data_IF_952067455275
#
_entry.id   IF_952067455275
#
_cell.length_a   1.000
_cell.length_b   1.000
_cell.length_c   1.000
_cell.angle_alpha   90.00
_cell.angle_beta   90.00
_cell.angle_gamma   90.00
#
_symmetry.space_group_name_H-M   'P 1'
#
loop_
_entity.id
_entity.type
_entity.pdbx_description
1 polymer ?
#
# COMPACT_ATOMS: atom_id res chain seq x y z
N UNK A 1 -70.34 -8.24 7.52
CA UNK A 1 -69.12 -9.24 6.58
C UNK A 1 -67.99 -8.65 5.60
N UNK A 2 -68.69 -7.92 4.59
CA UNK A 2 -67.40 -7.16 3.56
C UNK A 2 -66.68 -6.40 4.13
N UNK A 3 -67.80 -5.49 5.12
CA UNK A 3 -66.47 -3.93 5.67
C UNK A 3 -65.24 -4.14 6.58
N UNK A 4 -65.77 -5.35 7.25
CA UNK A 4 -65.19 -6.38 8.32
C UNK A 4 -63.90 -6.94 7.42
N UNK A 5 -64.20 -7.66 6.54
CA UNK A 5 -62.67 -7.95 5.90
C UNK A 5 -62.24 -7.14 5.07
N UNK A 6 -62.73 -5.85 4.62
CA UNK A 6 -61.72 -4.68 4.13
C UNK A 6 -60.87 -4.49 5.55
N UNK A 7 -62.09 -3.97 6.74
CA UNK A 7 -60.52 -3.47 7.68
C UNK A 7 -59.67 -4.35 8.14
N UNK A 8 -59.92 -5.86 8.11
CA UNK A 8 -58.97 -6.47 8.54
C UNK A 8 -57.49 -6.56 7.35
N UNK A 9 -58.51 -6.63 5.90
CA UNK A 9 -57.20 -6.73 4.84
C UNK A 9 -56.59 -5.41 4.65
N UNK A 10 -57.37 -3.45 5.37
CA UNK A 10 -56.47 -2.68 5.77
C UNK A 10 -55.07 -2.65 6.77
N UNK A 11 -55.31 -3.20 7.73
CA UNK A 11 -54.82 -3.48 9.10
C UNK A 11 -53.57 -4.32 8.58
N UNK A 12 -53.73 -5.76 8.00
CA UNK A 12 -53.16 -6.38 7.43
C UNK A 12 -51.66 -5.82 6.72
N UNK A 13 -52.33 -4.66 5.65
CA UNK A 13 -51.45 -3.60 5.00
C UNK A 13 -50.34 -3.03 5.71
N UNK A 14 -50.76 -2.54 6.65
CA UNK A 14 -50.26 -1.76 7.60
C UNK A 14 -48.37 -2.56 8.24
N UNK A 15 -48.78 -3.96 8.22
CA UNK A 15 -47.76 -4.69 8.83
C UNK A 15 -46.78 -5.16 7.70
N UNK A 16 -46.79 -5.57 6.49
CA UNK A 16 -46.23 -5.70 5.09
C UNK A 16 -45.11 -4.70 5.14
N UNK A 17 -45.02 -3.67 5.01
CA UNK A 17 -43.71 -2.54 5.10
C UNK A 17 -42.54 -2.87 6.42
N UNK A 18 -43.31 -2.99 7.78
CA UNK A 18 -42.40 -3.37 8.53
C UNK A 18 -41.94 -4.65 8.89
N UNK A 19 -42.81 -5.90 8.10
CA UNK A 19 -42.46 -7.32 7.97
C UNK A 19 -41.05 -7.49 6.92
N UNK A 20 -41.22 -6.48 5.91
CA UNK A 20 -40.36 -6.83 4.93
C UNK A 20 -39.01 -6.39 5.34
N UNK A 21 -39.23 -5.09 6.01
CA UNK A 21 -38.03 -4.17 6.93
C UNK A 21 -37.50 -4.96 7.47
N UNK A 22 -37.62 -5.75 8.24
CA UNK A 22 -37.43 -6.87 9.17
C UNK A 22 -36.52 -8.13 8.53
N UNK A 23 -37.09 -8.12 7.24
CA UNK A 23 -36.37 -9.39 6.42
C UNK A 23 -35.30 -8.78 5.58
N UNK A 24 -35.63 -7.34 5.15
CA UNK A 24 -34.29 -7.20 4.66
C UNK A 24 -32.77 -7.08 5.89
N UNK A 25 -33.64 -6.22 7.01
CA UNK A 25 -32.18 -6.18 8.19
C UNK A 25 -31.71 -7.57 8.33
N UNK A 26 -32.92 -9.11 8.59
CA UNK A 26 -32.01 -9.96 8.71
C UNK A 26 -31.27 -10.55 7.48
N UNK A 27 -31.51 -10.50 6.69
CA UNK A 27 -30.68 -10.35 4.98
C UNK A 27 -29.21 -9.37 5.33
N UNK A 28 -29.23 -7.88 5.38
CA UNK A 28 -28.11 -7.34 5.32
C UNK A 28 -27.04 -7.61 6.07
N UNK A 29 -27.83 -8.78 7.63
CA UNK A 29 -26.82 -9.60 8.69
C UNK A 29 -26.32 -11.00 7.64
N UNK A 30 -26.13 -11.37 6.63
CA UNK A 30 -25.73 -12.57 5.62
C UNK A 30 -25.03 -12.21 4.63
N UNK A 31 -24.06 -12.98 4.82
CA UNK A 31 -23.16 -12.91 3.72
C UNK A 31 -23.43 -12.68 2.07
N UNK A 32 -24.77 -13.39 1.90
CA UNK A 32 -25.63 -13.30 0.83
C UNK A 32 -25.48 -11.64 0.58
N UNK A 33 -25.69 -11.01 1.33
CA UNK A 33 -25.95 -9.63 1.35
C UNK A 33 -24.63 -9.09 0.68
N UNK A 34 -23.67 -9.36 1.50
CA UNK A 34 -22.28 -8.79 1.42
C UNK A 34 -21.96 -9.24 -0.17
N UNK A 35 -22.16 -10.47 -0.77
CA UNK A 35 -21.94 -10.68 -2.27
C UNK A 35 -22.80 -9.65 -2.87
N UNK A 36 -23.63 -9.75 -2.67
CA UNK A 36 -24.65 -8.63 -3.65
C UNK A 36 -24.22 -7.44 -3.58
N UNK A 37 -23.79 -7.06 -2.73
CA UNK A 37 -23.72 -5.62 -2.65
C UNK A 37 -22.49 -5.14 -3.38
N UNK A 38 -21.00 -6.36 -3.12
CA UNK A 38 -20.03 -6.31 -4.03
C UNK A 38 -20.41 -6.42 -5.67
N UNK A 39 -21.13 -6.82 -5.84
CA UNK A 39 -21.55 -6.98 -7.61
C UNK A 39 -22.41 -5.94 -7.91
N UNK A 40 -23.02 -5.04 -6.93
CA UNK A 40 -23.74 -3.75 -7.37
C UNK A 40 -22.64 -2.80 -7.17
N UNK A 41 -21.35 -2.99 -6.50
CA UNK A 41 -19.95 -2.38 -6.82
C UNK A 41 -19.80 -2.02 -7.98
N UNK A 42 -19.70 -3.27 -8.55
CA UNK A 42 -18.67 -3.32 -9.76
C UNK A 42 -19.73 -2.94 -11.08
N UNK A 43 -20.98 -3.07 -10.57
CA UNK A 43 -21.92 -2.18 -11.72
C UNK A 43 -22.04 -1.19 -11.73
N UNK A 44 -21.95 -0.44 -10.36
CA UNK A 44 -22.02 1.12 -10.42
C UNK A 44 -20.39 1.55 -11.27
N UNK A 45 -19.49 0.65 -11.23
CA UNK A 45 -18.21 1.59 -11.65
C UNK A 45 -18.75 1.12 -12.87
N UNK A 46 -18.65 0.07 -13.49
CA UNK A 46 -19.02 0.13 -15.19
C UNK A 46 -20.10 0.88 -15.71
N UNK A 47 -21.30 1.22 -14.76
CA UNK A 47 -21.91 2.09 -15.43
C UNK A 47 -21.85 3.26 -15.18
N UNK A 48 -21.18 4.16 -14.06
CA UNK A 48 -20.39 5.03 -14.06
C UNK A 48 -19.40 5.58 -14.93
N UNK A 49 -18.42 4.60 -15.82
CA UNK A 49 -17.26 4.30 -16.84
C UNK A 49 -18.15 4.35 -18.09
N UNK A 50 -19.14 3.37 -18.29
CA UNK A 50 -20.26 3.69 -19.79
C UNK A 50 -20.37 5.36 -19.57
N UNK A 51 -21.15 5.91 -18.62
CA UNK A 51 -21.58 7.09 -18.68
C UNK A 51 -20.41 8.34 -18.93
N UNK A 52 -19.39 7.91 -17.99
CA UNK A 52 -18.13 9.58 -17.75
C UNK A 52 -17.11 9.19 -18.41
N UNK A 53 -16.95 7.65 -19.18
CA UNK A 53 -15.69 7.33 -19.53
C UNK A 53 -14.55 7.00 -18.66
N UNK A 54 -13.42 5.84 -18.88
CA UNK A 54 -12.84 5.51 -18.25
C UNK A 54 -12.11 6.50 -17.54
N UNK A 55 -11.52 6.35 -16.22
CA UNK A 55 -10.59 7.15 -15.37
C UNK A 55 -9.19 7.50 -16.33
N UNK A 56 -9.04 9.17 -16.29
CA UNK A 56 -7.59 9.24 -17.28
C UNK A 56 -6.45 8.64 -16.61
N UNK A 57 -5.17 8.33 -17.43
CA UNK A 57 -4.01 7.59 -17.05
C UNK A 57 -3.02 8.87 -17.04
N UNK A 58 -1.81 9.13 -15.84
CA UNK A 58 -1.01 9.98 -16.43
C UNK A 58 -0.05 9.04 -17.06
N UNK A 59 0.43 9.56 -18.42
CA UNK A 59 1.29 8.86 -19.34
C UNK A 59 2.83 8.83 -18.35
N UNK A 60 2.52 9.96 -17.58
CA UNK A 60 4.61 10.17 -16.78
C UNK A 60 4.24 8.59 -15.80
N UNK A 61 3.43 8.16 -15.68
CA UNK A 61 3.19 6.93 -14.81
C UNK A 61 3.36 5.19 -15.37
N UNK A 62 4.00 4.98 -14.85
CA UNK A 62 4.47 3.61 -15.27
C UNK A 62 5.06 2.59 -14.03
N UNK A 63 5.31 1.32 -14.24
CA UNK A 63 5.80 0.33 -13.55
C UNK A 63 6.76 -0.30 -13.91
N UNK A 64 8.05 -0.91 -13.75
CA UNK A 64 9.03 -1.84 -13.81
C UNK A 64 8.72 -3.64 -13.07
N UNK A 65 8.41 -4.58 -13.98
CA UNK A 65 7.87 -5.44 -14.12
C UNK A 65 9.06 -6.46 -13.70
N UNK A 66 8.92 -7.59 -12.52
CA UNK A 66 9.80 -8.44 -12.16
C UNK A 66 8.89 -9.80 -12.56
N UNK A 67 9.24 -9.47 -14.34
CA UNK A 67 8.44 -10.59 -15.15
C UNK A 67 9.09 -11.46 -15.54
N UNK A 68 7.94 -12.46 -16.10
CA UNK A 68 9.03 -13.82 -16.50
C UNK A 68 10.30 -13.80 -17.39
N UNK A 69 10.30 -12.82 -18.08
CA UNK A 69 11.00 -12.38 -19.41
C UNK A 69 12.54 -11.95 -18.02
N UNK A 70 12.11 -10.81 -17.24
CA UNK A 70 12.93 -10.93 -15.87
C UNK A 70 14.08 -12.57 -15.15
N UNK A 71 13.06 -12.90 -14.55
CA UNK A 71 13.36 -14.30 -14.06
C UNK A 71 14.11 -15.22 -15.17
N UNK A 72 13.59 -15.53 -16.29
CA UNK A 72 14.06 -15.64 -17.37
C UNK A 72 15.83 -15.77 -17.03
N UNK A 73 15.85 -14.08 -17.59
CA UNK A 73 17.23 -13.47 -17.78
C UNK A 73 18.18 -13.59 -16.75
N UNK A 74 17.56 -12.79 -15.39
CA UNK A 74 18.27 -12.99 -13.91
C UNK A 74 18.19 -14.03 -12.93
N UNK A 75 17.45 -15.03 -13.64
CA UNK A 75 17.77 -16.06 -12.33
C UNK A 75 16.74 -15.86 -11.31
N UNK A 76 16.51 -16.80 -10.44
CA UNK A 76 15.14 -16.95 -9.34
C UNK A 76 15.28 -15.39 -8.37
N UNK A 77 14.52 -14.94 -8.75
CA UNK A 77 14.22 -13.55 -7.86
C UNK A 77 14.33 -13.46 -6.56
N UNK A 78 14.19 -14.50 -5.41
CA UNK A 78 14.50 -14.71 -3.87
C UNK A 78 16.03 -14.66 -3.70
N UNK A 79 16.99 -14.76 -5.36
CA UNK A 79 18.03 -14.90 -4.86
C UNK A 79 19.07 -13.51 -5.42
N UNK A 80 18.15 -12.65 -5.92
CA UNK A 80 19.24 -11.24 -6.08
C UNK A 80 19.41 -10.62 -5.58
N UNK A 81 20.40 -10.08 -5.99
CA UNK A 81 21.31 -9.19 -4.87
C UNK A 81 21.09 -7.52 -5.22
N UNK A 82 21.56 -6.57 -4.32
CA UNK A 82 20.96 -5.51 -4.76
C UNK A 82 21.34 -4.53 -5.63
N UNK A 83 22.38 -5.39 -6.36
CA UNK A 83 23.21 -5.12 -8.12
C UNK A 83 21.74 -4.72 -9.19
N UNK A 84 20.80 -5.56 -8.72
CA UNK A 84 20.02 -5.39 -9.88
C UNK A 84 18.84 -4.76 -9.37
N UNK A 85 18.73 -3.76 -8.11
CA UNK A 85 17.83 -2.75 -7.67
C UNK A 85 19.05 -1.31 -8.08
N UNK A 86 19.85 -1.59 -8.24
CA UNK A 86 21.02 -0.14 -7.96
C UNK A 86 21.04 0.10 -9.58
N UNK A 87 20.97 -0.70 -10.59
CA UNK A 87 20.79 -0.39 -11.57
C UNK A 87 19.74 0.39 -12.54
N UNK A 88 18.29 -0.33 -12.18
CA UNK A 88 17.38 0.24 -12.27
C UNK A 88 17.08 2.03 -11.57
N UNK A 89 17.76 2.01 -10.37
CA UNK A 89 17.70 3.59 -9.85
C UNK A 89 18.86 4.04 -10.45
N UNK A 90 19.65 4.14 -10.78
CA UNK A 90 20.95 4.64 -11.93
C UNK A 90 19.90 5.41 -13.13
N UNK A 91 19.68 4.47 -13.92
CA UNK A 91 18.73 4.21 -14.92
C UNK A 91 17.42 5.44 -15.10
N UNK A 92 16.80 5.23 -14.03
CA UNK A 92 15.63 6.16 -13.70
C UNK A 92 15.98 7.30 -13.24
N UNK A 93 17.29 7.71 -12.72
CA UNK A 93 17.43 8.99 -12.40
C UNK A 93 18.15 9.71 -13.81
N UNK A 94 18.83 8.88 -14.19
CA UNK A 94 19.24 9.62 -15.48
C UNK A 94 18.30 9.99 -16.73
N UNK A 95 16.90 9.18 -16.60
CA UNK A 95 15.44 9.81 -17.12
C UNK A 95 15.07 11.15 -16.49
N UNK A 96 15.57 11.54 -14.99
CA UNK A 96 15.04 12.80 -14.82
C UNK A 96 13.51 11.94 -14.21
N UNK A 97 13.49 10.59 -13.45
CA UNK A 97 11.94 10.30 -12.88
C UNK A 97 11.79 11.12 -11.73
N UNK A 98 10.40 12.13 -11.32
CA UNK A 98 10.43 12.39 -10.45
C UNK A 98 10.61 11.82 -8.90
N UNK A 99 9.46 10.64 -8.93
CA UNK A 99 9.41 9.64 -7.20
C UNK A 99 9.94 8.41 -7.87
N UNK A 100 10.57 7.40 -6.96
CA UNK A 100 10.48 5.60 -7.29
C UNK A 100 10.25 5.19 -6.16
N UNK A 101 9.25 4.10 -6.35
CA UNK A 101 8.55 3.08 -5.38
C UNK A 101 9.12 1.83 -5.85
N UNK A 102 9.32 1.10 -4.48
CA UNK A 102 9.90 -0.12 -4.50
C UNK A 102 8.78 -0.99 -3.74
N UNK A 103 8.10 -1.31 -4.67
CA UNK A 103 6.56 -2.43 -3.82
C UNK A 103 7.83 -3.80 -3.42
N UNK A 104 9.01 -3.71 -2.77
CA UNK A 104 9.89 -4.35 -2.41
C UNK A 104 10.47 -4.74 -1.07
N UNK A 105 9.87 -5.79 -0.14
CA UNK A 105 10.32 -5.52 1.53
C UNK A 105 11.89 -5.67 1.52
N UNK A 106 12.46 -4.91 1.85
CA UNK A 106 13.94 -4.78 2.28
C UNK A 106 14.42 -4.74 3.76
N UNK A 107 13.88 -5.41 3.62
CA UNK A 107 13.95 -6.05 5.86
C UNK A 107 14.73 -6.83 6.32
N UNK A 108 16.02 -7.68 4.94
CA UNK A 108 16.69 -8.23 5.50
C UNK A 108 18.08 -8.22 4.55
N UNK A 109 19.27 -8.36 5.59
CA UNK A 109 20.61 -8.06 4.52
C UNK A 109 20.71 -9.08 3.50
N UNK A 110 21.07 -8.37 2.64
CA UNK A 110 21.40 -8.73 1.26
C UNK A 110 22.70 -9.70 1.47
N UNK A 111 22.03 -10.93 0.77
CA UNK A 111 23.47 -11.68 0.69
C UNK A 111 24.73 -11.38 -0.39
N UNK A 112 25.83 -11.89 0.81
CA UNK A 112 27.44 -11.34 -0.44
C UNK A 112 27.48 -12.56 -1.13
N UNK A 113 26.70 -12.57 -2.47
CA UNK A 113 27.25 -12.96 -3.62
C UNK A 113 28.21 -12.81 -4.34
N UNK A 114 29.12 -13.89 -4.72
CA UNK A 114 30.27 -13.88 -5.16
C UNK A 114 30.15 -14.61 -7.03
N UNK A 115 30.06 -14.00 -7.95
CA UNK A 115 29.96 -14.69 -9.35
C UNK A 115 31.31 -15.59 -9.89
N UNK A 116 31.28 -16.20 -10.79
CA UNK A 116 32.40 -16.63 -11.11
C UNK A 116 33.13 -16.02 -12.02
N UNK A 117 32.90 -15.05 -12.58
CA UNK A 117 33.72 -13.65 -13.58
C UNK A 117 34.31 -13.03 -12.53
N UNK A 118 33.77 -12.67 -11.46
CA UNK A 118 34.31 -11.88 -10.39
C UNK A 118 35.73 -13.02 -9.45
N UNK A 119 35.66 -14.19 -9.56
CA UNK A 119 36.79 -14.72 -8.78
C UNK A 119 37.75 -15.01 -9.82
N UNK A 120 37.12 -15.31 -11.60
CA UNK A 120 38.62 -14.89 -12.02
C UNK A 120 39.09 -14.64 -12.30
N UNK A 121 38.61 -13.28 -12.01
CA UNK A 121 39.24 -11.99 -12.44
C UNK A 121 39.97 -11.53 -11.34
N UNK A 122 40.20 -12.24 -10.26
CA UNK A 122 41.15 -12.04 -9.43
C UNK A 122 42.71 -12.62 -9.77
N UNK A 123 43.84 -11.80 -9.42
CA UNK A 123 45.00 -11.92 -9.64
C UNK A 123 45.77 -13.08 -9.13
N UNK A 124 45.53 -13.16 -7.35
CA UNK A 124 45.59 -14.33 -6.49
C UNK A 124 44.75 -14.81 -5.64
N UNK A 125 44.54 -15.87 -5.66
CA UNK A 125 43.54 -16.24 -4.20
C UNK A 125 44.35 -16.71 -2.96
N UNK A 126 44.20 -15.23 -2.22
CA UNK A 126 44.76 -15.04 -0.95
C UNK A 126 43.97 -14.30 -0.18
N UNK A 127 44.25 -14.42 1.32
CA UNK A 127 43.37 -14.03 2.60
C UNK A 127 42.93 -12.69 1.95
N UNK A 128 43.91 -11.85 1.40
CA UNK A 128 43.92 -10.23 1.07
C UNK A 128 42.81 -9.70 0.24
N UNK A 129 43.11 -10.53 -1.25
CA UNK A 129 42.36 -10.22 -2.43
C UNK A 129 40.73 -10.80 -2.05
N UNK A 130 40.50 -11.95 -1.26
CA UNK A 130 39.19 -12.34 -1.00
C UNK A 130 38.39 -11.56 -0.33
N UNK A 131 39.24 -10.68 0.83
CA UNK A 131 38.83 -9.89 1.79
C UNK A 131 38.16 -8.55 1.35
N UNK A 132 39.13 -8.15 0.02
CA UNK A 132 38.85 -6.87 -0.88
C UNK A 132 37.54 -7.49 -2.04
N UNK A 133 37.84 -8.77 -2.21
CA UNK A 133 36.10 -9.15 -3.08
C UNK A 133 34.64 -9.11 -2.52
N UNK A 134 35.02 -9.60 -0.88
CA UNK A 134 33.80 -9.61 -0.47
C UNK A 134 33.57 -8.05 0.18
N UNK A 135 34.78 -7.28 0.41
CA UNK A 135 34.12 -5.59 0.55
C UNK A 135 33.64 -5.15 -0.70
N UNK A 136 34.01 -5.56 -1.73
CA UNK A 136 33.40 -4.90 -2.98
C UNK A 136 31.96 -5.37 -3.37
N UNK A 137 31.57 -6.81 -2.61
CA UNK A 137 30.58 -7.60 -2.70
C UNK A 137 29.34 -7.00 -1.89
N UNK A 138 29.46 -6.00 -1.05
CA UNK A 138 28.51 -5.44 -0.20
C UNK A 138 27.59 -4.46 -0.79
N UNK A 139 26.78 -5.41 -1.33
CA UNK A 139 25.32 -4.78 -2.03
C UNK A 139 24.15 -4.09 -1.28
N UNK A 140 24.30 -4.43 0.07
CA UNK A 140 23.75 -3.06 1.05
C UNK A 140 24.12 -2.02 0.94
N UNK A 141 25.50 -1.56 1.29
CA UNK A 141 26.06 -0.97 1.57
C UNK A 141 26.14 0.27 -0.46
N UNK A 142 26.41 -0.92 -1.53
CA UNK A 142 26.50 -0.09 -3.02
C UNK A 142 24.98 0.51 -3.12
N UNK A 143 23.96 -0.07 -2.38
CA UNK A 143 22.37 0.50 -2.81
C UNK A 143 22.14 1.63 -2.05
N UNK A 144 22.71 1.62 -0.63
CA UNK A 144 22.97 2.81 0.32
C UNK A 144 22.88 3.98 -0.64
N UNK A 145 24.18 4.14 -1.30
CA UNK A 145 24.76 5.16 -1.83
C UNK A 145 24.00 5.47 -2.62
N UNK A 146 23.33 4.58 -3.77
CA UNK A 146 22.56 4.96 -4.81
C UNK A 146 21.81 5.47 -4.65
N UNK A 147 20.69 5.03 -3.48
CA UNK A 147 19.44 5.82 -2.85
C UNK A 147 20.03 7.16 -2.17
N UNK A 148 21.38 7.35 -1.66
CA UNK A 148 21.43 8.51 -0.94
C UNK A 148 21.54 9.58 -2.30
N UNK A 149 21.88 9.09 -3.37
CA UNK A 149 22.77 9.62 -4.94
C UNK A 149 21.29 10.18 -5.97
N UNK A 150 20.19 9.14 -5.61
CA UNK A 150 18.79 9.79 -6.01
C UNK A 150 18.08 10.39 -5.61
N UNK A 151 17.92 10.28 -4.21
CA UNK A 151 17.33 10.91 -2.85
C UNK A 151 15.72 11.51 -3.30
N UNK A 152 15.42 10.38 -4.19
CA UNK A 152 13.93 10.62 -4.50
C UNK A 152 13.34 9.02 -4.80
N UNK A 153 14.08 8.21 -3.82
CA UNK A 153 13.23 6.55 -4.02
C UNK A 153 12.14 6.76 -2.73
N UNK A 154 11.08 5.78 -2.89
CA UNK A 154 10.30 5.29 -1.26
C UNK A 154 10.46 3.73 -1.26
N UNK A 155 10.79 3.47 -0.14
CA UNK A 155 10.88 2.16 0.30
C UNK A 155 9.42 1.11 1.13
N UNK A 156 9.11 -0.14 0.67
CA UNK A 156 8.24 -0.64 1.17
C UNK A 156 8.35 -0.83 3.00
N UNK A 157 7.81 -0.51 3.49
CA UNK A 157 7.63 -1.52 4.96
C UNK A 157 6.13 -2.56 5.00
N UNK A 158 6.63 -3.21 5.73
CA UNK A 158 5.38 -3.98 6.34
C UNK A 158 4.06 -3.53 7.35
N UNK A 159 3.27 -3.99 7.05
CA UNK A 159 2.19 -3.71 8.71
C UNK A 159 1.16 -4.94 8.82
N UNK A 160 1.43 -5.61 9.99
CA UNK A 160 0.30 -6.46 10.19
C UNK A 160 -0.89 -6.29 10.38
N UNK A 161 -1.98 -6.32 9.92
CA UNK A 161 -3.25 -6.16 10.48
C UNK A 161 -4.18 -7.05 10.32
N UNK A 162 -5.12 -7.55 12.15
CA UNK A 162 -5.65 -9.11 12.04
C UNK A 162 -6.86 -8.39 11.29
N UNK A 163 -6.96 -9.22 10.30
CA UNK A 163 -8.78 -9.62 8.94
C UNK A 163 -9.42 -10.16 9.76
N UNK A 164 -10.51 -9.51 9.73
CA UNK A 164 -12.38 -9.98 10.04
C UNK A 164 -12.54 -10.88 10.13
N UNK A 165 -11.86 -11.75 9.00
CA UNK A 165 -12.04 -13.35 8.41
C UNK A 165 -10.99 -14.08 9.26
N UNK A 166 -9.68 -13.65 9.56
CA UNK A 166 -9.20 -14.84 10.34
C UNK A 166 -9.71 -15.31 11.64
N UNK A 167 -10.18 -16.50 11.73
CA UNK A 167 -10.71 -17.22 13.09
C UNK A 167 -9.70 -17.23 13.74
N UNK A 168 -8.32 -16.57 14.30
CA UNK A 168 -7.49 -16.23 15.41
C UNK A 168 -8.14 -14.85 15.97
N UNK A 169 -8.21 -15.31 17.49
CA UNK A 169 -7.93 -14.28 18.56
C UNK A 169 -6.77 -12.82 18.42
N UNK A 170 -6.78 -11.40 17.93
CA UNK A 170 -6.32 -10.57 17.69
C UNK A 170 -5.26 -10.79 18.99
N UNK A 171 -5.73 -11.00 20.37
CA UNK A 171 -5.25 -11.10 21.59
C UNK A 171 -4.26 -12.41 21.74
N UNK A 172 -4.55 -13.43 20.65
CA UNK A 172 -3.19 -14.16 20.94
C UNK A 172 -2.56 -14.78 19.98
N UNK A 173 -2.69 -13.72 18.74
CA UNK A 173 -1.85 -13.23 17.81
C UNK A 173 -0.67 -12.35 18.43
N UNK A 174 -1.18 -11.61 19.07
CA UNK A 174 -0.40 -10.49 19.46
C UNK A 174 0.43 -10.70 20.50
N UNK A 175 -0.04 -12.11 21.53
CA UNK A 175 0.73 -12.49 22.86
C UNK A 175 1.83 -13.40 22.29
N UNK A 176 1.81 -13.56 20.56
CA UNK A 176 2.96 -14.55 20.11
C UNK A 176 4.21 -13.92 19.39
N UNK A 177 3.67 -12.47 19.01
CA UNK A 177 4.32 -11.73 18.38
C UNK A 177 5.97 -11.17 19.71
N UNK A 178 7.18 -11.06 18.66
CA UNK A 178 8.03 -10.79 19.34
C UNK A 178 7.53 -9.36 19.95
N UNK A 179 8.41 -8.65 21.13
CA UNK A 179 8.40 -7.07 21.46
C UNK A 179 9.33 -6.51 20.37
N UNK A 180 8.74 -5.34 20.37
CA UNK A 180 9.38 -3.97 19.13
C UNK A 180 11.11 -4.28 19.25
N UNK A 181 11.98 -4.92 18.93
CA UNK A 181 13.15 -4.50 19.00
C UNK A 181 14.18 -2.79 18.68
N UNK A 182 15.09 -2.31 18.66
CA UNK A 182 15.54 -1.28 18.60
C UNK A 182 15.35 -0.58 17.41
N UNK A 183 15.27 -1.52 16.74
CA UNK A 183 15.49 -1.36 15.14
C UNK A 183 14.45 -0.50 14.80
N UNK A 184 13.24 -1.38 15.07
CA UNK A 184 11.89 -0.82 14.84
C UNK A 184 11.34 0.43 15.95
N UNK A 185 11.60 0.40 17.30
CA UNK A 185 12.03 2.05 18.02
C UNK A 185 11.98 2.79 17.37
N UNK A 186 13.73 2.71 16.31
CA UNK A 186 13.74 3.87 15.74
C UNK A 186 13.40 4.44 14.34
N UNK A 187 12.54 3.20 13.70
CA UNK A 187 11.57 3.32 12.62
C UNK A 187 10.55 3.90 12.91
N UNK A 188 9.57 3.68 14.26
CA UNK A 188 8.51 4.15 14.45
C UNK A 188 8.47 5.99 15.07
N UNK A 189 9.81 6.19 15.44
CA UNK A 189 9.95 7.58 16.01
C UNK A 189 10.12 8.20 14.19
N UNK A 190 10.75 7.82 13.49
CA UNK A 190 10.77 8.84 12.58
C UNK A 190 9.20 8.55 11.20
N UNK A 191 8.74 7.65 11.59
CA UNK A 191 7.29 7.64 11.23
C UNK A 191 6.51 8.33 11.96
N UNK A 192 6.33 8.67 13.57
CA UNK A 192 5.31 9.68 14.04
C UNK A 192 5.91 10.84 14.02
N UNK A 193 7.45 11.23 13.31
CA UNK A 193 7.73 12.60 13.32
C UNK A 193 6.79 13.03 12.13
N UNK A 194 6.25 12.02 11.06
CA UNK A 194 6.08 12.32 9.56
C UNK A 194 4.45 12.00 9.53
N UNK A 195 4.08 11.42 10.46
CA UNK A 195 2.56 10.51 10.31
C UNK A 195 1.25 11.68 10.25
N UNK A 196 0.40 11.06 9.32
CA UNK A 196 -1.02 11.95 9.01
C UNK A 196 -1.65 12.32 10.95
N UNK A 197 -2.69 13.70 10.82
CA UNK A 197 -3.16 13.84 11.69
C UNK A 197 -4.06 13.41 12.30
N UNK A 198 -4.86 12.54 12.86
CA UNK A 198 -5.70 11.29 13.43
C UNK A 198 -6.48 12.97 13.87
N UNK A 199 -7.61 13.46 13.23
CA UNK A 199 -8.67 14.44 13.51
C UNK A 199 -9.98 13.85 14.94
N UNK A 200 -9.42 12.36 15.39
CA UNK A 200 -10.33 12.27 16.26
C UNK A 200 -9.41 11.31 17.34
N UNK A 201 -9.95 11.17 18.67
CA UNK A 201 -9.05 10.50 19.19
C UNK A 201 -8.59 8.88 19.44
N UNK A 202 -7.27 8.73 18.98
CA UNK A 202 -6.79 7.76 18.93
C UNK A 202 -7.57 6.61 19.42
N UNK A 203 -7.82 6.61 20.44
CA UNK A 203 -8.55 5.17 21.36
C UNK A 203 -9.88 4.93 20.71
N UNK A 204 -10.59 6.11 20.39
CA UNK A 204 -12.06 5.96 19.70
C UNK A 204 -12.17 5.79 18.15
N UNK A 205 -10.59 6.05 17.96
CA UNK A 205 -10.74 5.66 16.22
C UNK A 205 -11.02 4.40 15.34
N UNK A 206 -11.97 4.35 14.54
CA UNK A 206 -12.32 3.21 13.60
C UNK A 206 -11.61 2.83 12.98
N UNK A 207 -10.24 3.18 12.62
CA UNK A 207 -9.22 3.20 11.22
C UNK A 207 -8.34 1.55 11.76
N UNK A 208 -8.57 0.55 11.25
CA UNK A 208 -7.69 -0.65 11.18
C UNK A 208 -6.33 -0.48 11.72
N UNK A 209 -6.82 -1.42 12.93
CA UNK A 209 -5.25 -1.37 13.81
C UNK A 209 -4.63 -2.18 13.52
N UNK A 210 -2.86 -1.81 13.08
CA UNK A 210 -1.57 -2.57 12.90
C UNK A 210 -1.34 -3.15 14.28
N UNK A 211 -0.61 -4.51 14.46
CA UNK A 211 -0.08 -4.80 15.44
C UNK A 211 1.33 -5.09 15.31
N UNK A 212 2.13 -4.86 14.19
CA UNK A 212 3.28 -5.19 13.75
C UNK A 212 3.94 -4.50 12.95
N UNK A 213 5.08 -4.75 12.47
CA UNK A 213 5.59 -3.40 11.43
C UNK A 213 6.64 -4.23 11.50
N UNK A 214 7.03 -4.35 10.14
CA UNK A 214 8.72 -4.73 9.55
C UNK A 214 9.78 -3.22 8.87
N UNK A 215 10.44 -2.72 9.42
CA UNK A 215 10.50 -1.06 8.76
C UNK A 215 11.78 -1.81 7.80
N UNK A 216 12.03 -1.25 6.51
CA UNK A 216 13.04 -1.21 5.79
C UNK A 216 14.69 -1.23 6.95
N UNK A 217 15.32 -2.30 5.87
CA UNK A 217 16.84 -2.22 6.66
C UNK A 217 17.28 -0.85 7.10
N UNK A 218 18.04 -0.26 8.11
CA UNK A 218 18.09 0.97 8.96
C UNK A 218 19.09 1.58 7.85
N UNK A 219 20.14 0.51 7.33
CA UNK A 219 20.62 1.03 6.88
C UNK A 219 20.52 2.10 5.26
N UNK A 220 19.24 1.32 4.70
CA UNK A 220 18.82 1.81 3.57
C UNK A 220 17.57 3.02 3.59
N UNK A 221 17.20 3.02 4.69
CA UNK A 221 15.77 3.42 5.18
C UNK A 221 15.73 5.28 5.31
N UNK A 222 17.30 5.04 5.42
CA UNK A 222 18.29 6.53 6.44
C UNK A 222 18.96 7.04 4.85
N UNK A 223 18.82 6.13 3.95
CA UNK A 223 19.31 6.84 2.44
C UNK A 223 18.28 7.32 1.69
N UNK A 224 17.13 7.18 1.84
CA UNK A 224 15.79 6.83 1.24
C UNK A 224 14.92 8.49 1.33
N UNK A 225 14.22 8.81 0.79
CA UNK A 225 13.52 10.33 0.54
C UNK A 225 12.54 9.73 1.47
N UNK A 226 11.98 8.75 1.60
CA UNK A 226 10.98 7.60 2.44
C UNK A 226 10.60 6.36 2.73
N UNK A 227 10.12 6.19 3.51
CA UNK A 227 9.41 4.40 3.61
C UNK A 227 7.69 4.90 3.99
N UNK A 228 6.88 4.00 3.18
CA UNK A 228 6.10 3.60 4.01
C UNK A 228 5.19 2.01 3.43
N UNK A 229 4.01 1.51 4.45
CA UNK A 229 3.46 -0.05 3.52
C UNK A 229 2.90 0.49 2.31
N UNK A 230 3.40 -1.02 1.57
CA UNK A 230 2.36 -1.06 -0.11
C UNK A 230 1.15 -2.16 -0.03
N UNK A 231 1.37 -2.85 1.12
CA UNK A 231 0.26 -3.63 1.07
C UNK A 231 -1.21 -3.55 0.85
N UNK A 232 -2.19 -4.48 0.06
CA UNK A 232 -3.26 -3.88 -0.51
C UNK A 232 -4.17 -4.96 0.65
N UNK A 233 -5.73 -4.97 0.79
CA UNK A 233 -6.48 -5.86 1.16
C UNK A 233 -7.73 -6.33 0.38
N UNK A 234 -7.99 -7.38 0.50
CA UNK A 234 -9.45 -8.06 -0.78
C UNK A 234 -10.07 -7.86 0.29
N UNK A 235 -11.27 -8.44 -0.59
CA UNK A 235 -12.82 -8.28 -0.35
C UNK A 235 -13.01 -9.70 -0.08
N UNK A 236 -14.51 -10.12 0.68
CA UNK A 236 -14.47 -11.23 0.65
C UNK A 236 -14.21 -12.62 -0.52
N UNK A 237 -14.50 -12.10 -1.93
CA UNK A 237 -14.58 -12.57 -2.80
C UNK A 237 -13.05 -12.79 -3.37
N UNK A 238 -12.32 -12.19 -2.79
CA UNK A 238 -10.64 -12.29 -2.96
C UNK A 238 -10.35 -11.46 -3.69
N UNK A 239 -11.26 -10.17 -4.76
CA UNK A 239 -10.88 -8.79 -5.31
C UNK A 239 -10.50 -8.27 -4.67
N UNK A 240 -9.89 -7.03 -4.93
CA UNK A 240 -9.27 -5.70 -4.37
C UNK A 240 -10.19 -4.91 -4.94
N UNK A 241 -11.33 -4.23 -4.25
CA UNK A 241 -12.21 -3.18 -4.69
C UNK A 241 -11.87 -1.92 -3.50
N UNK A 242 -10.94 -2.38 -2.89
CA UNK A 242 -10.65 -1.39 -1.45
C UNK A 242 -9.36 -0.62 -1.13
N UNK A 243 -8.47 0.92 -1.34
CA UNK A 243 -7.21 0.54 -1.03
C UNK A 243 -7.16 1.09 0.29
N UNK A 244 -6.70 0.68 1.34
CA UNK A 244 -6.58 0.80 2.82
C UNK A 244 -5.00 2.17 2.33
N UNK A 245 -5.70 3.76 2.79
CA UNK A 245 -4.84 4.72 2.46
C UNK A 245 -4.02 4.87 3.82
N UNK A 246 -4.65 4.40 4.51
CA UNK A 246 -3.67 4.69 6.06
C UNK A 246 -4.18 3.57 6.88
N UNK A 247 -3.81 2.91 8.04
CA UNK A 247 -3.57 2.81 9.20
C UNK A 247 -3.24 2.94 10.41
N UNK A 248 -3.89 2.79 11.42
CA UNK A 248 -3.47 3.11 13.21
C UNK A 248 -2.67 2.28 13.27
N UNK A 249 -1.26 2.29 13.96
CA UNK A 249 -0.53 1.46 14.65
C UNK A 249 -0.55 2.28 16.31
N UNK A 250 -0.55 1.85 16.90
CA UNK A 250 -0.72 2.38 18.48
C UNK A 250 -1.59 3.89 18.42
N UNK A 251 -0.79 5.19 18.60
CA UNK A 251 -1.81 6.16 18.58
C UNK A 251 -0.65 7.13 17.18
N UNK A 252 -0.38 6.69 16.23
CA UNK A 252 0.08 6.74 14.93
C UNK A 252 -0.09 6.45 13.88
N UNK A 253 -0.38 7.37 12.84
CA UNK A 253 -1.34 6.91 11.58
C UNK A 253 -0.36 6.51 10.77
N UNK A 254 -0.51 5.42 10.32
CA UNK A 254 0.57 4.75 9.07
C UNK A 254 -0.23 5.38 7.79
N UNK A 255 0.29 6.30 6.78
CA UNK A 255 0.44 6.19 5.46
C UNK A 255 0.85 5.20 4.87
N UNK A 256 -0.67 4.89 3.66
CA UNK A 256 0.27 3.83 2.68
C UNK A 256 1.34 4.49 1.34
N UNK A 257 2.05 3.67 1.19
CA UNK A 257 3.33 4.39 0.28
C UNK A 257 2.63 5.17 -0.97
N UNK A 258 1.26 4.71 -1.46
CA UNK A 258 0.74 5.49 -2.23
C UNK A 258 0.27 7.16 -1.93
N UNK A 259 -0.09 6.83 -0.65
CA UNK A 259 -0.62 8.07 -0.23
C UNK A 259 0.44 8.95 0.05
N UNK A 260 2.04 8.35 0.87
CA UNK A 260 3.04 9.03 1.35
C UNK A 260 3.62 9.76 -0.19
N UNK A 261 3.68 9.26 -1.24
CA UNK A 261 4.50 9.62 -2.66
C UNK A 261 3.55 10.58 -3.34
N UNK A 262 2.17 10.59 -3.24
CA UNK A 262 1.08 11.68 -3.55
C UNK A 262 1.07 12.76 -2.97
N UNK A 263 1.39 12.96 -1.45
CA UNK A 263 1.56 14.28 -1.09
C UNK A 263 3.12 14.68 -1.16
N UNK A 264 3.98 13.85 -1.75
CA UNK A 264 5.28 14.46 -1.96
C UNK A 264 5.29 15.13 -3.15
N UNK A 265 4.27 14.08 -4.37
CA UNK A 265 4.05 14.75 -5.31
C UNK A 265 3.35 16.18 -5.63
N UNK A 266 2.35 16.16 -4.45
CA UNK A 266 1.74 17.66 -4.13
C UNK A 266 2.36 18.64 -3.50
N UNK A 267 3.30 18.07 -2.96
CA UNK A 267 4.16 19.33 -2.34
C UNK A 267 3.51 19.70 -0.46
N UNK A 268 2.70 18.46 -0.20
CA UNK A 268 2.23 18.59 0.84
C UNK A 268 2.92 17.61 2.13
N UNK A 269 3.10 18.23 3.07
CA UNK A 269 4.04 17.46 4.37
C UNK A 269 2.73 16.36 4.67
N UNK A 270 3.24 15.35 5.23
CA UNK A 270 2.57 14.10 5.78
C UNK A 270 1.97 14.17 6.92
N UNK A 271 2.69 15.30 7.55
CA UNK A 271 2.30 15.87 8.85
C UNK A 271 1.43 17.02 8.81
N UNK A 272 1.03 17.30 8.04
CA UNK A 272 -0.13 18.25 7.31
C UNK A 272 -1.48 17.24 7.14
N UNK A 273 -1.51 15.95 6.49
CA UNK A 273 -2.29 15.69 5.96
C UNK A 273 -3.32 15.35 7.61
N UNK A 274 -4.59 15.75 7.27
CA UNK A 274 -5.60 15.33 8.15
C UNK A 274 -6.39 13.67 7.86
N UNK A 275 -6.84 12.83 8.57
CA UNK A 275 -7.31 12.14 8.75
C UNK A 275 -8.92 12.15 9.52
N UNK A 276 -10.13 11.98 8.61
CA UNK A 276 -10.97 11.74 9.47
C UNK A 276 -11.87 10.14 9.15
N UNK A 277 -11.73 9.25 9.96
CA UNK A 277 -12.44 8.52 10.05
C UNK A 277 -13.71 8.20 9.51
N UNK A 278 -13.98 7.43 8.63
CA UNK A 278 -15.27 7.46 7.71
C UNK A 278 -15.64 8.67 6.41
N UNK A 279 -14.95 9.76 6.73
CA UNK A 279 -15.55 11.04 5.63
C UNK A 279 -14.27 10.80 4.65
N UNK A 280 -13.01 11.62 4.89
CA UNK A 280 -12.55 11.42 4.02
C UNK A 280 -10.91 11.86 4.76
N UNK A 281 -9.67 11.62 3.69
CA UNK A 281 -8.16 11.99 3.95
C UNK A 281 -8.15 13.54 3.55
N UNK A 282 -7.46 14.62 4.48
CA UNK A 282 -7.78 15.81 3.19
C UNK A 282 -6.45 16.20 2.90
N UNK A 283 -5.13 16.85 2.02
CA UNK A 283 -4.63 16.61 1.73
C UNK A 283 -4.78 18.31 1.45
N UNK A 284 -4.23 19.30 2.60
CA UNK A 284 -4.01 20.81 2.70
C UNK A 284 -3.16 21.86 1.36
N UNK A 285 -3.45 22.49 0.93
CA UNK A 285 -3.04 23.32 0.04
C UNK A 285 -2.20 22.39 -0.98
N UNK A 286 -2.57 21.90 -1.64
CA UNK A 286 -1.70 20.40 -2.29
C UNK A 286 -1.57 21.48 -4.02
N UNK A 287 -0.31 21.60 -3.86
CA UNK A 287 0.25 21.94 -5.59
C UNK A 287 0.14 21.33 -7.01
N UNK A 288 -0.45 22.12 -8.05
CA UNK A 288 -0.59 20.78 -9.09
C UNK A 288 0.38 21.72 -9.92
N UNK A 289 0.40 21.12 -10.62
CA UNK A 289 1.63 21.04 -11.96
C UNK A 289 1.31 22.46 -12.81
N UNK A 290 0.12 22.83 -13.17
CA UNK A 290 0.02 24.07 -13.61
C UNK A 290 -0.05 25.17 -12.54
N UNK A 291 0.36 25.00 -11.62
CA UNK A 291 0.06 26.12 -10.17
C UNK A 291 -1.22 26.25 -9.50
N UNK A 292 -1.59 25.59 -9.92
CA UNK A 292 -3.21 25.67 -8.97
C UNK A 292 -2.94 25.07 -7.48
N UNK A 293 -3.31 25.74 -6.56
CA UNK A 293 -2.78 25.14 -5.29
C UNK A 293 -4.78 25.27 -4.75
N UNK A 294 -5.08 24.40 -3.73
CA UNK A 294 -6.13 23.59 -3.24
C UNK A 294 -5.93 22.93 -2.51
N UNK A 295 -7.10 22.58 -1.45
CA UNK A 295 -7.18 20.69 -0.94
C UNK A 295 -7.31 19.84 -1.63
N UNK A 296 -7.29 18.53 -1.30
CA UNK A 296 -7.71 17.33 -1.93
C UNK A 296 -8.14 16.92 -1.23
N UNK A 297 -9.29 15.77 -0.97
CA UNK A 297 -10.19 15.41 -0.11
C UNK A 297 -10.38 13.90 -1.05
N UNK A 298 -9.88 12.96 0.11
CA UNK A 298 -10.37 11.48 -0.34
C UNK A 298 -11.11 10.73 0.20
N UNK A 299 -12.37 10.54 -0.54
CA UNK A 299 -13.36 9.55 0.67
C UNK A 299 -12.33 8.53 1.05
N UNK A 300 -13.02 8.46 2.48
CA UNK A 300 -12.58 6.83 2.81
C UNK A 300 -13.79 6.09 3.75
N UNK A 301 -13.73 5.12 4.07
CA UNK A 301 -14.41 4.23 5.21
C UNK A 301 -14.17 4.40 6.72
N UNK A 302 -14.84 3.74 7.30
CA UNK A 302 -14.80 3.98 8.81
C UNK A 302 -13.18 3.38 9.12
N UNK A 303 -12.91 2.86 8.40
CA UNK A 303 -11.70 1.89 8.29
C UNK A 303 -10.63 1.97 7.63
N UNK A 304 -10.74 3.77 7.20
CA UNK A 304 -9.11 4.09 6.33
C UNK A 304 -9.56 3.89 4.94
N UNK A 305 -9.97 3.03 4.52
CA UNK A 305 -9.97 2.36 2.95
C UNK A 305 -10.73 3.36 1.93
N UNK A 306 -9.91 3.41 0.84
CA UNK A 306 -10.77 4.41 -0.18
C UNK A 306 -11.71 3.22 -1.15
N UNK A 307 -12.28 3.66 -2.26
CA UNK A 307 -13.04 2.45 -2.85
C UNK A 307 -12.34 2.68 -4.36
N UNK A 308 -11.76 2.08 -4.89
CA UNK A 308 -10.98 2.10 -5.88
C UNK A 308 -11.85 1.83 -7.45
N UNK A 309 -11.63 3.02 -8.05
CA UNK A 309 -12.27 2.69 -9.51
C UNK A 309 -11.14 2.47 -10.80
N UNK A 310 -11.12 0.77 -11.19
CA UNK A 310 -10.04 0.42 -11.53
C UNK A 310 -10.12 0.71 -13.24
N UNK A 311 -8.71 1.71 -13.66
CA UNK A 311 -9.05 2.16 -14.78
C UNK A 311 -8.76 1.30 -16.33
N UNK A 312 -9.26 0.04 -16.09
CA UNK A 312 -9.30 -1.20 -16.98
C UNK A 312 -8.28 -2.33 -16.43
N UNK A 313 -7.88 -3.03 -17.83
CA UNK A 313 -7.31 -4.35 -17.58
C UNK A 313 -5.74 -3.84 -17.27
N UNK A 314 -4.55 -4.60 -16.11
CA UNK A 314 -3.58 -4.57 -16.16
C UNK A 314 -2.72 -4.10 -17.13
N UNK A 315 -2.34 -4.83 -18.21
CA UNK A 315 -1.70 -4.87 -19.70
C UNK A 315 -2.14 -3.68 -20.37
N UNK A 316 -3.22 -3.27 -20.74
CA UNK A 316 -3.39 -2.22 -21.02
C UNK A 316 -3.37 -0.63 -20.54
N UNK A 317 -3.28 -0.80 -18.93
CA UNK A 317 -3.69 0.61 -18.60
C UNK A 317 -3.01 1.73 -18.30
N UNK A 318 -1.66 1.18 -17.89
CA UNK A 318 -0.29 1.89 -17.32
C UNK A 318 0.97 1.42 -18.76
N UNK A 319 2.07 2.25 -18.61
CA UNK A 319 3.31 1.56 -19.11
C UNK A 319 3.93 0.92 -18.39
N UNK A 320 4.60 -0.39 -18.91
CA UNK A 320 5.21 -1.84 -18.25
C UNK A 320 6.31 -1.92 -18.69
N UNK A 321 7.02 -1.53 -18.25
CA UNK A 321 8.99 -2.05 -18.74
C UNK A 321 9.43 -3.38 -17.57
N UNK A 322 9.81 -4.49 -18.62
CA UNK A 322 10.58 -5.80 -17.70
C UNK A 322 11.65 -5.37 -17.15
N UNK A 323 12.09 -5.38 -15.85
CA UNK A 323 13.08 -5.02 -15.21
C UNK A 323 14.30 -5.31 -16.24
N UNK A 324 14.47 -6.71 -16.66
CA UNK A 324 15.53 -6.50 -17.93
C UNK A 324 15.50 -5.96 -19.19
N UNK A 325 16.53 -4.36 -19.85
CA UNK A 325 16.48 -4.00 -20.73
C UNK A 325 15.97 -5.75 -22.30
#
# INVERSE_FOLDING_TARGET
MAEEQKKNQQRGQLYIGPLVGVLVFFLTLTNAYRTAELVTYDLRFDFRNRLFGMPPVNQHLGTIDIDKKSVEVEGRFGDWTRDKYIDVVRLLNDYGVRLIGFDIFFIEPSTKLISEAQIEALDSIDPESIAELLSRSDYDEMFRQTLAEAGNVYLAQTIVVPQEDSTLDVTEVVSLLEPRNADQEAALEVIRQRAPRLMVNPDESTLWRGIAFDPPLRLLRDATRGFAYAQTTKDADGKRRRYPLVYQYEDIVFPSMALAMVCDFLQVPTSAVEIWPGDFVRLPDARFEDGTIRDVEIPIDDYGSMSVNWVGRWQESFVHYPHVA
#
